data_IF_153977181679
#
_entry.id   IF_153977181679
#
_cell.length_a   1.000
_cell.length_b   1.000
_cell.length_c   1.000
_cell.angle_alpha   90.00
_cell.angle_beta   90.00
_cell.angle_gamma   90.00
#
_symmetry.space_group_name_H-M   'P 1'
#
loop_
_entity.id
_entity.type
_entity.pdbx_description
1 polymer ?
#
# COMPACT_ATOMS: atom_id res chain seq x y z
N UNK A 1 80.34 -47.52 15.82
CA UNK A 1 79.98 -45.93 15.58
C UNK A 1 78.76 -46.08 15.05
N UNK A 2 77.32 -45.50 15.88
CA UNK A 2 76.21 -45.12 15.78
C UNK A 2 75.90 -44.04 16.23
N UNK A 3 75.70 -43.15 14.89
CA UNK A 3 75.12 -41.78 15.18
C UNK A 3 73.68 -41.57 15.32
N UNK A 4 73.17 -41.23 16.54
CA UNK A 4 71.92 -40.90 16.79
C UNK A 4 71.38 -39.60 16.06
N UNK A 5 70.79 -39.40 15.18
CA UNK A 5 70.07 -37.79 15.23
C UNK A 5 68.69 -38.22 15.82
N UNK A 6 68.61 -36.73 16.99
CA UNK A 6 67.72 -36.50 17.42
C UNK A 6 66.75 -35.72 16.28
N UNK A 7 65.30 -35.53 15.81
CA UNK A 7 64.41 -34.96 15.35
C UNK A 7 64.08 -33.78 16.23
N UNK A 8 64.28 -33.24 16.34
CA UNK A 8 63.18 -32.05 16.83
C UNK A 8 61.88 -31.39 16.32
N UNK A 9 60.68 -31.47 17.02
CA UNK A 9 59.49 -31.35 16.72
C UNK A 9 59.03 -30.68 16.96
N UNK A 10 58.99 -29.35 15.70
CA UNK A 10 58.46 -28.08 16.42
C UNK A 10 56.50 -28.12 16.41
N UNK A 11 56.19 -27.42 17.32
CA UNK A 11 54.05 -27.89 17.56
C UNK A 11 54.16 -26.12 17.55
N UNK A 12 53.33 -25.92 16.61
CA UNK A 12 53.20 -24.67 16.05
C UNK A 12 51.66 -25.03 16.63
N UNK A 13 51.17 -23.81 17.52
CA UNK A 13 49.84 -23.55 18.31
C UNK A 13 49.62 -22.35 17.45
N UNK A 14 48.77 -22.78 16.14
CA UNK A 14 47.84 -22.24 15.87
C UNK A 14 46.57 -21.65 17.23
N UNK A 15 46.37 -20.19 17.50
CA UNK A 15 45.34 -19.78 18.51
C UNK A 15 44.71 -19.14 17.13
N UNK A 16 43.52 -20.05 17.23
CA UNK A 16 42.42 -19.73 16.05
C UNK A 16 41.69 -18.76 17.26
N UNK A 17 41.72 -17.61 16.76
CA UNK A 17 40.76 -16.23 16.49
C UNK A 17 39.72 -16.50 16.23
N UNK A 18 38.57 -17.38 17.52
CA UNK A 18 37.19 -16.89 17.58
C UNK A 18 36.77 -15.62 17.26
N UNK A 19 36.45 -15.34 15.70
CA UNK A 19 35.81 -14.16 16.13
C UNK A 19 34.09 -14.43 16.34
N UNK A 20 34.04 -14.00 17.24
CA UNK A 20 32.75 -13.41 18.37
C UNK A 20 31.68 -12.71 16.92
N UNK A 21 30.87 -13.27 15.89
CA UNK A 21 30.32 -12.69 15.27
C UNK A 21 28.64 -11.71 16.25
N UNK A 22 28.67 -10.55 16.38
CA UNK A 22 27.83 -10.09 16.89
C UNK A 22 26.64 -10.51 16.24
N UNK A 23 25.60 -11.56 17.35
CA UNK A 23 24.56 -11.85 17.05
C UNK A 23 23.58 -10.71 16.97
N UNK A 24 23.13 -10.06 16.00
CA UNK A 24 22.20 -9.25 15.78
C UNK A 24 21.11 -9.62 16.40
N UNK A 25 20.48 -8.96 17.78
CA UNK A 25 19.52 -9.28 18.77
C UNK A 25 18.20 -9.65 18.08
N UNK A 26 17.87 -10.42 17.28
CA UNK A 26 16.38 -10.76 17.08
C UNK A 26 15.57 -11.47 17.58
N UNK A 27 15.16 -10.45 18.54
CA UNK A 27 14.64 -10.07 19.73
C UNK A 27 12.91 -10.19 18.90
N UNK A 28 12.27 -11.41 19.20
CA UNK A 28 11.19 -11.71 18.95
C UNK A 28 10.46 -10.39 18.55
N UNK A 29 10.29 -9.88 16.92
CA UNK A 29 9.58 -8.73 16.59
C UNK A 29 7.75 -8.82 16.25
N UNK A 30 7.41 -8.24 17.79
CA UNK A 30 5.92 -8.35 18.05
C UNK A 30 5.28 -7.25 17.39
N UNK A 31 3.94 -7.68 16.86
CA UNK A 31 2.76 -6.65 16.66
C UNK A 31 2.39 -5.95 17.32
N UNK A 32 2.47 -4.75 17.40
CA UNK A 32 1.82 -4.23 18.51
C UNK A 32 0.35 -3.46 18.33
N UNK A 33 -1.01 -3.75 18.82
CA UNK A 33 -2.11 -3.30 18.58
C UNK A 33 -2.20 -1.73 18.56
N UNK A 34 -2.36 -0.91 17.79
CA UNK A 34 -2.14 0.28 17.65
C UNK A 34 -3.76 1.11 17.78
N UNK A 35 -4.66 0.58 17.14
CA UNK A 35 -6.17 1.15 16.86
C UNK A 35 -7.20 0.15 16.34
N UNK A 36 -8.19 0.12 17.58
CA UNK A 36 -9.05 -1.22 16.82
C UNK A 36 -10.48 -0.78 16.39
N UNK A 37 -11.09 -0.62 15.22
CA UNK A 37 -12.89 -0.53 15.35
C UNK A 37 -13.30 -1.49 15.57
N UNK A 38 -15.12 -1.64 15.87
CA UNK A 38 -15.14 -3.08 16.06
C UNK A 38 -16.64 -2.81 15.55
N UNK A 39 -16.94 -1.71 14.70
CA UNK A 39 -17.98 -1.79 13.84
C UNK A 39 -17.94 -1.44 12.27
N UNK A 40 -16.53 -0.44 11.99
CA UNK A 40 -16.38 0.16 10.38
C UNK A 40 -15.35 -0.95 10.55
N UNK A 41 -15.17 -1.16 8.98
CA UNK A 41 -14.11 -1.69 8.10
C UNK A 41 -13.27 -0.47 7.96
N UNK A 42 -12.09 -0.77 7.91
CA UNK A 42 -10.96 0.40 7.86
C UNK A 42 -10.08 -0.39 6.55
N UNK A 43 -9.84 0.37 5.93
CA UNK A 43 -8.54 -0.08 4.81
C UNK A 43 -7.45 0.30 4.92
N UNK A 44 -7.27 2.10 4.66
CA UNK A 44 -5.67 3.37 4.90
C UNK A 44 -5.65 3.19 6.32
N UNK A 45 -4.02 3.22 6.21
CA UNK A 45 -3.67 4.34 7.32
C UNK A 45 -2.17 4.76 7.25
N UNK A 46 -2.71 6.03 7.46
CA UNK A 46 -1.43 7.00 7.76
C UNK A 46 -0.88 7.60 8.93
N UNK A 47 0.38 7.33 9.01
CA UNK A 47 1.01 8.04 10.16
C UNK A 47 1.82 8.76 10.39
N UNK A 48 1.87 10.31 10.59
CA UNK A 48 2.70 11.32 11.39
C UNK A 48 3.89 10.99 11.48
N UNK A 49 5.09 11.99 10.95
CA UNK A 49 6.44 11.29 12.06
C UNK A 49 6.01 12.11 13.26
N UNK A 50 6.40 11.26 14.96
CA UNK A 50 5.91 12.13 16.31
C UNK A 50 4.63 12.45 16.41
N UNK A 51 3.54 12.28 15.50
CA UNK A 51 2.18 13.07 15.17
C UNK A 51 0.81 12.19 15.38
N UNK A 52 -0.22 12.40 14.31
CA UNK A 52 -1.30 11.77 14.18
C UNK A 52 -1.25 9.97 14.33
N UNK A 53 -1.95 9.55 13.85
CA UNK A 53 -2.26 8.31 13.25
C UNK A 53 -3.62 8.39 12.86
N UNK A 54 -3.68 8.26 11.09
CA UNK A 54 -5.32 8.67 10.16
C UNK A 54 -5.51 7.11 9.84
N UNK A 55 -6.94 7.30 9.72
CA UNK A 55 -7.16 5.63 9.32
C UNK A 55 -8.29 6.16 8.41
N UNK A 56 -8.37 5.44 7.31
CA UNK A 56 -9.62 5.52 6.46
C UNK A 56 -11.09 4.30 6.36
N UNK A 57 -12.12 5.06 5.79
CA UNK A 57 -13.44 3.92 6.00
C UNK A 57 -14.29 3.70 4.46
N UNK A 58 -13.66 3.19 3.68
CA UNK A 58 -14.38 3.33 1.96
C UNK A 58 -15.81 2.91 2.64
N UNK A 59 -16.95 4.02 1.64
CA UNK A 59 -17.87 3.52 1.61
C UNK A 59 -18.40 2.19 0.88
N UNK A 60 -18.04 1.11 1.40
CA UNK A 60 -18.54 0.18 0.38
C UNK A 60 -19.84 -0.93 1.15
N UNK A 61 -20.49 -0.61 1.66
CA UNK A 61 -21.90 -0.54 2.46
C UNK A 61 -22.27 0.74 3.37
N UNK A 62 -23.49 0.16 3.66
CA UNK A 62 -24.60 0.99 4.36
C UNK A 62 -23.98 1.19 6.14
N UNK A 63 -22.76 0.32 5.93
CA UNK A 63 -22.44 0.49 7.86
C UNK A 63 -21.19 1.89 7.43
N UNK A 64 -21.55 2.73 7.86
CA UNK A 64 -20.57 3.42 7.39
C UNK A 64 -20.89 4.89 8.30
N UNK A 65 -19.64 6.00 8.92
CA UNK A 65 -19.99 7.02 9.77
C UNK A 65 -19.00 7.78 9.01
N UNK A 66 -17.62 7.62 9.14
CA UNK A 66 -16.91 8.89 8.70
C UNK A 66 -15.66 8.13 7.78
N UNK A 67 -15.64 8.69 6.38
CA UNK A 67 -14.44 8.49 5.50
C UNK A 67 -13.21 8.41 6.33
N UNK A 68 -12.50 9.76 7.10
CA UNK A 68 -11.49 9.68 7.61
C UNK A 68 -11.55 10.28 8.93
N UNK A 69 -10.45 9.45 9.98
CA UNK A 69 -10.51 9.89 11.49
C UNK A 69 -9.00 10.24 11.71
N UNK A 70 -9.15 10.73 12.61
CA UNK A 70 -7.56 10.71 13.62
C UNK A 70 -8.12 9.62 14.93
N UNK A 71 -7.42 8.54 15.25
CA UNK A 71 -6.91 8.27 16.14
C UNK A 71 -6.87 8.95 17.67
N UNK A 72 -7.85 8.13 18.72
CA UNK A 72 -7.35 8.74 19.89
C UNK A 72 -7.07 7.64 20.87
N UNK A 73 -6.29 7.15 21.15
CA UNK A 73 -5.73 5.79 21.58
C UNK A 73 -6.37 4.62 20.82
N UNK A 74 -6.66 3.44 21.72
CA UNK A 74 -6.71 2.30 20.29
C UNK A 74 -8.22 2.08 20.48
N UNK A 75 -9.04 2.98 20.53
CA UNK A 75 -10.06 2.81 20.06
C UNK A 75 -11.24 4.20 19.53
N UNK A 76 -10.65 5.16 20.10
CA UNK A 76 -11.21 6.47 20.01
C UNK A 76 -11.07 7.06 18.91
N UNK A 77 -11.88 7.77 17.96
CA UNK A 77 -11.49 8.67 16.80
C UNK A 77 -12.53 9.54 16.34
N UNK A 78 -12.09 10.73 15.23
CA UNK A 78 -12.42 11.80 15.97
C UNK A 78 -12.80 12.01 14.03
N UNK A 79 -13.02 12.69 13.54
CA UNK A 79 -13.72 12.80 11.83
C UNK A 79 -12.47 13.79 11.57
N UNK A 80 -12.45 13.60 10.23
CA UNK A 80 -11.47 14.31 10.03
C UNK A 80 -11.28 14.93 8.28
N UNK A 81 -11.08 16.30 8.13
CA UNK A 81 -10.35 17.67 8.89
C UNK A 81 -11.69 17.98 9.96
N UNK A 82 -13.15 17.48 9.80
CA UNK A 82 -14.28 17.89 10.69
C UNK A 82 -15.49 17.02 10.09
N UNK A 83 -16.35 17.38 11.13
CA UNK A 83 -17.34 16.05 10.60
C UNK A 83 -18.64 16.52 9.25
N UNK A 84 -18.43 18.17 9.06
CA UNK A 84 -19.11 18.86 8.19
C UNK A 84 -18.16 17.88 6.48
N UNK A 85 -17.46 17.90 6.36
CA UNK A 85 -16.57 17.23 4.96
C UNK A 85 -16.85 15.67 5.59
N UNK A 86 -17.14 15.07 5.86
CA UNK A 86 -17.49 13.72 6.33
C UNK A 86 -18.92 13.31 5.84
N UNK A 87 -19.89 14.47 6.03
CA UNK A 87 -20.88 14.35 5.58
C UNK A 87 -21.54 14.40 4.00
N UNK A 88 -21.32 13.58 3.42
CA UNK A 88 -22.01 13.90 2.18
C UNK A 88 -22.68 12.64 1.62
N UNK A 89 -23.97 13.01 1.14
CA UNK A 89 -25.07 12.01 0.77
C UNK A 89 -25.30 11.78 -0.68
N UNK A 90 -25.99 11.16 -1.33
CA UNK A 90 -26.09 10.95 -2.60
C UNK A 90 -26.87 12.29 -3.06
N UNK A 91 -26.86 12.56 -4.28
CA UNK A 91 -27.38 13.78 -4.75
C UNK A 91 -26.12 15.27 -4.64
N UNK A 92 -25.91 15.37 -3.69
CA UNK A 92 -24.79 16.31 -3.09
C UNK A 92 -23.60 16.01 -4.09
N UNK A 93 -23.04 17.67 -4.55
CA UNK A 93 -21.83 17.62 -4.71
C UNK A 93 -20.26 16.64 -3.80
N UNK A 94 -19.44 16.24 -4.52
CA UNK A 94 -18.17 15.08 -3.97
C UNK A 94 -16.64 15.92 -3.99
N UNK A 95 -17.16 17.43 -4.39
CA UNK A 95 -15.93 18.29 -4.43
C UNK A 95 -15.29 18.61 -3.26
N UNK A 96 -16.25 19.07 -2.25
CA UNK A 96 -15.91 19.26 -0.93
C UNK A 96 -16.30 18.55 0.20
N UNK A 97 -16.01 17.32 0.02
CA UNK A 97 -16.83 16.15 0.82
C UNK A 97 -16.34 14.87 0.22
N UNK A 98 -15.98 13.76 1.80
CA UNK A 98 -15.84 12.81 1.65
C UNK A 98 -16.87 11.95 0.93
N UNK A 99 -16.88 11.26 -0.16
CA UNK A 99 -17.80 10.51 -0.61
C UNK A 99 -17.50 8.98 -0.45
N UNK A 100 -16.39 8.15 -0.62
CA UNK A 100 -15.70 7.65 -0.90
C UNK A 100 -14.34 6.98 -0.22
N UNK A 101 -13.82 7.62 0.62
CA UNK A 101 -12.37 7.68 0.47
C UNK A 101 -11.76 6.36 0.48
N UNK A 102 -10.80 6.07 -0.38
CA UNK A 102 -9.85 4.67 -0.40
C UNK A 102 -8.48 4.51 0.28
N UNK A 103 -7.65 6.07 0.13
CA UNK A 103 -6.16 5.87 0.71
C UNK A 103 -6.05 7.38 1.37
N UNK A 104 -4.90 6.90 2.56
CA UNK A 104 -4.76 8.19 3.45
C UNK A 104 -3.32 8.17 3.20
N UNK A 105 -2.30 9.05 3.14
CA UNK A 105 -1.12 8.96 2.50
C UNK A 105 -0.48 10.59 3.01
N UNK A 106 0.61 9.97 4.21
CA UNK A 106 1.21 11.07 4.06
C UNK A 106 3.20 11.20 3.23
N UNK A 107 3.04 12.27 2.83
CA UNK A 107 3.95 12.07 2.14
C UNK A 107 5.64 12.67 2.72
N UNK A 108 7.16 12.10 2.10
CA UNK A 108 8.32 12.75 2.63
C UNK A 108 8.43 14.10 2.92
N UNK A 109 7.60 15.28 2.86
CA UNK A 109 7.50 16.57 3.53
C UNK A 109 6.66 16.31 4.46
N UNK A 110 5.67 15.37 4.99
CA UNK A 110 4.53 15.28 6.28
C UNK A 110 3.57 16.04 5.42
N UNK A 111 3.14 16.04 4.31
CA UNK A 111 1.85 16.28 3.57
C UNK A 111 0.60 15.41 3.76
N UNK A 112 -0.06 15.53 4.25
CA UNK A 112 -1.38 14.38 4.36
C UNK A 112 -2.02 14.63 2.58
N UNK A 113 -1.71 13.83 1.91
CA UNK A 113 -2.73 13.43 1.01
C UNK A 113 -4.03 12.41 1.21
N UNK A 114 -5.16 12.91 0.70
CA UNK A 114 -6.03 11.79 0.43
C UNK A 114 -6.83 11.23 -0.27
N UNK A 115 -6.92 10.37 -0.92
CA UNK A 115 -7.71 9.77 -2.30
C UNK A 115 -8.92 9.38 -2.31
N UNK A 116 -10.17 9.78 -2.56
CA UNK A 116 -11.15 9.95 -2.68
C UNK A 116 -11.61 9.34 -4.23
N UNK A 117 -11.92 8.01 -4.18
CA UNK A 117 -12.37 7.47 -6.01
C UNK A 117 -14.12 7.86 -6.21
N UNK A 118 -14.59 8.69 -4.91
CA UNK A 118 -15.84 8.81 -5.21
C UNK A 118 -17.17 7.39 -5.42
N UNK A 119 -16.47 6.31 -5.40
CA UNK A 119 -17.31 5.10 -6.10
C UNK A 119 -17.85 4.52 -4.92
N UNK A 120 -18.98 4.77 -4.19
CA UNK A 120 -19.92 3.88 -3.36
C UNK A 120 -20.39 2.40 -3.34
N UNK A 121 -19.71 1.84 -2.31
CA UNK A 121 -19.97 0.08 -2.76
C UNK A 121 -19.16 -0.39 -3.91
N UNK A 122 -18.28 0.55 -4.61
CA UNK A 122 -17.49 0.34 -5.82
C UNK A 122 -18.71 0.12 -6.90
N UNK A 123 -19.23 0.54 -7.26
CA UNK A 123 -20.25 1.29 -7.97
C UNK A 123 -19.65 2.21 -9.14
N UNK A 124 -20.38 3.10 -9.42
CA UNK A 124 -19.96 4.45 -9.91
C UNK A 124 -19.61 5.71 -9.22
N UNK A 125 -19.27 6.14 -10.07
CA UNK A 125 -18.06 7.72 -9.21
C UNK A 125 -19.39 8.71 -9.30
N UNK A 126 -20.14 8.96 -8.09
CA UNK A 126 -20.93 9.93 -7.39
C UNK A 126 -20.43 11.43 -7.35
N UNK A 127 -21.57 12.23 -7.92
CA UNK A 127 -20.83 13.72 -7.52
C UNK A 127 -19.80 14.63 -8.25
N UNK A 128 -19.32 14.07 -9.36
CA UNK A 128 -18.00 14.52 -9.39
C UNK A 128 -16.75 14.87 -8.61
N UNK A 129 -17.08 13.59 -7.60
CA UNK A 129 -16.19 13.28 -6.21
C UNK A 129 -15.13 12.73 -6.41
N UNK A 130 -14.15 12.10 -7.54
CA UNK A 130 -13.07 11.42 -7.37
C UNK A 130 -12.27 12.39 -7.82
N UNK A 131 -11.34 12.42 -6.72
CA UNK A 131 -10.34 13.34 -6.28
C UNK A 131 -9.03 13.08 -5.86
N UNK A 132 -7.74 13.72 -5.81
CA UNK A 132 -6.49 13.83 -4.40
C UNK A 132 -6.42 15.19 -4.12
N UNK A 133 -6.32 15.24 -2.93
CA UNK A 133 -6.46 16.38 -2.09
C UNK A 133 -5.36 15.82 -0.86
N UNK A 134 -4.83 17.80 -1.63
CA UNK A 134 -3.61 17.62 -0.53
C UNK A 134 -4.20 18.78 0.89
N UNK A 135 -3.72 17.86 1.82
CA UNK A 135 -4.21 19.19 3.62
C UNK A 135 -3.09 20.18 3.53
N UNK A 136 -3.59 20.90 4.02
CA UNK A 136 -2.83 22.10 4.84
C UNK A 136 -2.40 21.60 5.92
N UNK A 137 -0.72 21.91 6.41
CA UNK A 137 -0.30 21.09 7.70
C UNK A 137 -0.93 21.62 9.01
N UNK A 138 -0.80 23.30 8.50
CA UNK A 138 -1.09 24.02 10.02
C UNK A 138 -2.88 24.47 9.95
N UNK A 139 -3.45 24.28 9.19
CA UNK A 139 -4.77 24.84 9.28
C UNK A 139 -5.50 23.55 9.28
N UNK A 140 -4.96 22.38 9.06
CA UNK A 140 -5.64 21.07 8.59
C UNK A 140 -6.82 21.22 7.59
N UNK A 141 -6.94 22.34 6.58
CA UNK A 141 -7.95 22.56 5.98
C UNK A 141 -7.42 21.41 4.68
N UNK A 142 -8.40 21.91 3.14
CA UNK A 142 -8.09 21.54 1.98
C UNK A 142 -7.53 22.12 1.48
N UNK A 143 -6.08 22.00 1.28
CA UNK A 143 -5.31 23.41 0.39
C UNK A 143 -5.41 23.26 -0.84
N UNK A 144 -5.60 21.81 -1.58
CA UNK A 144 -5.43 21.74 -3.45
C UNK A 144 -6.46 20.33 -3.07
N UNK A 145 -7.21 20.44 -4.59
CA UNK A 145 -7.73 19.15 -5.02
C UNK A 145 -7.49 19.27 -6.66
N UNK A 146 -7.65 17.96 -6.71
CA UNK A 146 -7.08 17.85 -8.01
C UNK A 146 -8.41 16.48 -8.52
N UNK A 147 -9.27 16.96 -9.38
CA UNK A 147 -10.38 16.14 -9.89
C UNK A 147 -10.00 15.60 -11.21
N UNK A 148 -10.45 14.34 -10.66
CA UNK A 148 -10.26 12.98 -12.07
C UNK A 148 -11.30 13.19 -13.17
N UNK A 149 -12.62 14.17 -13.15
CA UNK A 149 -13.24 14.25 -13.49
C UNK A 149 -12.89 13.95 -15.20
N UNK A 150 -11.99 14.96 -15.56
CA UNK A 150 -11.68 14.73 -16.82
C UNK A 150 -11.14 13.63 -17.40
N UNK A 151 -10.67 12.47 -17.00
CA UNK A 151 -9.40 11.24 -17.54
C UNK A 151 -10.61 9.98 -16.48
N UNK A 152 -11.46 10.13 -16.20
CA UNK A 152 -12.30 8.93 -15.44
C UNK A 152 -13.69 8.46 -16.02
N UNK A 153 -13.30 7.18 -16.70
CA UNK A 153 -14.92 6.54 -16.86
C UNK A 153 -16.04 6.65 -15.44
N UNK A 154 -16.85 6.54 -15.16
CA UNK A 154 -17.95 6.77 -14.42
C UNK A 154 -17.49 5.04 -13.38
N UNK A 155 -16.55 4.14 -14.38
CA UNK A 155 -16.62 2.90 -13.25
C UNK A 155 -15.33 2.98 -13.39
N UNK A 156 -14.64 3.47 -13.44
CA UNK A 156 -13.24 3.76 -12.74
C UNK A 156 -13.03 3.91 -11.00
N UNK A 157 -12.17 3.30 -10.34
CA UNK A 157 -11.90 3.13 -9.26
C UNK A 157 -10.26 3.48 -8.64
N UNK A 158 -9.81 4.47 -8.42
CA UNK A 158 -8.53 4.93 -8.57
C UNK A 158 -7.99 4.06 -6.74
N UNK A 159 -6.88 3.84 -5.99
CA UNK A 159 -6.83 3.02 -5.44
C UNK A 159 -5.73 3.44 -4.38
N UNK A 160 -4.47 3.67 -4.85
CA UNK A 160 -3.52 4.15 -3.70
C UNK A 160 -2.58 5.45 -4.83
N UNK A 161 -1.76 5.81 -3.87
CA UNK A 161 -1.02 7.38 -4.65
C UNK A 161 0.83 7.53 -3.63
N UNK A 162 1.06 7.82 -4.49
CA UNK A 162 2.53 7.97 -4.30
C UNK A 162 2.89 9.40 -5.40
N UNK A 163 4.13 10.04 -4.15
CA UNK A 163 3.93 11.33 -4.02
C UNK A 163 5.49 11.51 -4.19
N UNK A 164 5.91 12.39 -5.19
CA UNK A 164 7.50 12.84 -5.68
C UNK A 164 7.29 14.21 -5.76
N UNK A 165 7.62 14.59 -3.88
CA UNK A 165 7.98 16.29 -3.57
C UNK A 165 8.53 16.47 -4.18
N UNK A 166 9.79 16.74 -4.91
CA UNK A 166 10.73 16.95 -4.95
C UNK A 166 10.39 17.41 -6.98
N UNK A 167 10.07 16.49 -7.51
CA UNK A 167 9.47 16.69 -8.99
C UNK A 167 8.26 17.50 -9.37
N UNK A 168 7.16 17.54 -8.07
CA UNK A 168 5.96 17.89 -7.54
C UNK A 168 5.11 17.09 -8.94
N UNK A 169 5.04 15.62 -8.89
CA UNK A 169 3.88 14.29 -9.39
C UNK A 169 3.82 13.49 -8.24
N UNK A 170 2.36 12.93 -8.81
CA UNK A 170 1.67 12.04 -8.26
C UNK A 170 1.46 10.76 -8.94
N UNK A 171 1.24 9.39 -8.53
CA UNK A 171 1.31 8.37 -9.18
C UNK A 171 0.66 7.29 -8.28
N UNK A 172 -0.82 7.21 -9.16
CA UNK A 172 -2.29 6.58 -8.93
C UNK A 172 -2.11 5.21 -9.27
N UNK A 173 -2.82 4.28 -8.78
CA UNK A 173 -3.32 3.17 -9.78
C UNK A 173 -4.68 3.00 -9.44
N UNK A 174 -5.05 2.60 -10.83
CA UNK A 174 -6.44 2.34 -11.20
C UNK A 174 -7.16 0.96 -11.25
N UNK A 175 -7.39 0.25 -10.16
CA UNK A 175 -8.07 -0.97 -9.88
C UNK A 175 -9.06 -1.79 -11.21
N UNK A 176 -9.57 -1.33 -11.24
CA UNK A 176 -10.69 -1.43 -12.35
C UNK A 176 -10.79 -1.84 -14.10
N UNK A 177 -10.06 -1.16 -14.42
CA UNK A 177 -9.91 -1.14 -15.78
C UNK A 177 -8.13 -1.23 -16.09
N UNK A 178 -7.65 -1.03 -14.79
CA UNK A 178 -6.10 -1.71 -15.05
C UNK A 178 -5.16 -0.30 -15.43
N UNK A 179 -4.37 0.41 -15.09
CA UNK A 179 -3.86 1.68 -15.21
C UNK A 179 -3.31 2.34 -14.18
N UNK A 180 -1.95 3.60 -14.36
CA UNK A 180 -2.11 4.31 -13.62
C UNK A 180 -1.72 5.80 -13.91
N UNK A 181 -1.94 6.96 -13.42
CA UNK A 181 -2.31 7.81 -13.40
C UNK A 181 -1.49 8.91 -13.07
N UNK A 182 -1.36 9.44 -13.58
CA UNK A 182 -0.16 10.45 -13.58
C UNK A 182 -0.39 12.12 -13.31
N UNK A 183 -0.32 12.51 -11.88
CA UNK A 183 -0.59 14.17 -12.14
C UNK A 183 0.56 14.61 -12.01
N UNK A 184 0.72 15.94 -12.74
CA UNK A 184 1.42 17.56 -12.38
C UNK A 184 1.25 18.03 -11.42
N UNK A 185 1.82 18.32 -10.14
CA UNK A 185 1.34 19.14 -8.78
C UNK A 185 1.09 20.14 -8.89
N UNK A 186 2.27 20.63 -9.86
CA UNK A 186 2.57 22.01 -10.24
C UNK A 186 1.07 23.06 -10.82
N UNK A 187 0.65 22.35 -11.63
CA UNK A 187 -0.61 23.02 -12.84
C UNK A 187 -1.28 21.97 -12.89
N UNK A 188 -1.79 20.89 -12.30
CA UNK A 188 -2.97 19.96 -12.25
C UNK A 188 -3.17 19.13 -13.69
N UNK A 189 -2.30 19.17 -14.93
CA UNK A 189 -2.22 18.30 -15.63
C UNK A 189 -2.46 16.53 -15.42
N UNK A 190 -3.06 15.96 -16.15
CA UNK A 190 -3.17 14.46 -15.56
C UNK A 190 -3.28 13.87 -17.21
N UNK A 191 -2.62 12.71 -16.93
CA UNK A 191 -2.81 11.67 -17.78
C UNK A 191 -2.83 9.90 -17.28
N UNK A 192 -3.89 9.28 -17.91
CA UNK A 192 -3.66 7.93 -17.86
C UNK A 192 -2.40 7.21 -19.03
N UNK A 193 -1.65 5.99 -18.40
CA UNK A 193 -0.86 5.54 -19.27
C UNK A 193 -1.06 4.21 -18.68
N UNK A 194 -0.56 3.11 -19.63
CA UNK A 194 -0.15 1.58 -19.53
C UNK A 194 -1.86 1.25 -19.04
N UNK A 195 -2.75 1.40 -19.97
CA UNK A 195 -4.16 0.85 -19.24
C UNK A 195 -4.26 0.08 -20.16
N UNK A 196 -4.93 -1.38 -19.35
CA UNK A 196 -5.14 -2.54 -19.68
C UNK A 196 -4.29 -3.22 -20.17
N UNK A 197 -2.68 -2.53 -19.88
CA UNK A 197 -1.47 -3.47 -20.22
C UNK A 197 -1.27 -4.55 -19.53
N UNK A 198 -0.44 -5.90 -19.60
CA UNK A 198 -0.25 -6.99 -19.09
C UNK A 198 0.20 -6.57 -17.76
N UNK A 199 1.15 -5.71 -17.31
CA UNK A 199 1.41 -5.67 -15.94
C UNK A 199 0.75 -4.68 -14.88
N UNK A 200 -0.71 -3.96 -15.36
CA UNK A 200 -1.54 -3.57 -14.78
C UNK A 200 -3.16 -4.32 -14.55
N UNK A 201 -3.28 -4.68 -15.74
CA UNK A 201 -4.15 -6.12 -15.79
C UNK A 201 -3.93 -7.56 -15.08
N UNK A 202 -4.84 -8.15 -14.10
CA UNK A 202 -4.90 -9.41 -13.51
C UNK A 202 -4.38 -10.16 -14.45
N UNK A 203 -3.48 -11.41 -14.19
CA UNK A 203 -2.92 -12.51 -15.12
C UNK A 203 -3.96 -13.67 -14.66
N UNK A 204 -5.12 -13.75 -16.22
CA UNK A 204 -5.99 -14.18 -15.85
C UNK A 204 -5.75 -15.99 -15.57
N UNK A 205 -4.71 -16.45 -15.88
CA UNK A 205 -4.63 -17.52 -15.13
C UNK A 205 -3.94 -17.88 -14.01
N UNK A 206 -3.43 -16.68 -13.20
CA UNK A 206 -3.46 -16.62 -11.52
C UNK A 206 -4.24 -17.11 -10.68
N UNK A 207 -4.09 -17.83 -9.74
CA UNK A 207 -5.07 -18.73 -8.77
C UNK A 207 -4.54 -17.79 -7.72
N UNK A 208 -5.71 -16.64 -7.09
CA UNK A 208 -5.60 -16.55 -5.96
C UNK A 208 -5.77 -17.31 -4.92
N UNK A 209 -5.00 -18.02 -3.74
CA UNK A 209 -5.49 -19.08 -3.39
C UNK A 209 -5.58 -18.33 -1.97
N UNK A 210 -6.63 -18.18 -1.47
CA UNK A 210 -6.67 -17.58 0.47
C UNK A 210 -6.97 -18.55 1.31
N UNK A 211 -7.05 -18.61 2.37
CA UNK A 211 -7.51 -19.58 3.33
C UNK A 211 -7.58 -21.14 2.70
N UNK A 212 -7.08 -21.60 1.90
CA UNK A 212 -7.03 -23.25 1.19
C UNK A 212 -8.09 -22.94 -0.07
N UNK A 213 -8.26 -22.14 -0.20
CA UNK A 213 -9.52 -21.91 -1.34
C UNK A 213 -9.03 -20.93 -2.69
N UNK A 214 -9.34 -20.99 -3.76
CA UNK A 214 -9.14 -19.62 -4.86
C UNK A 214 -10.34 -18.87 -4.27
N UNK A 215 -9.86 -17.82 -3.90
CA UNK A 215 -10.67 -16.61 -3.85
C UNK A 215 -11.82 -16.27 -4.77
N UNK A 216 -13.10 -16.57 -4.80
CA UNK A 216 -14.06 -16.15 -5.62
C UNK A 216 -14.99 -14.81 -4.84
N UNK A 217 -15.41 -14.20 -5.78
CA UNK A 217 -16.03 -12.95 -6.22
C UNK A 217 -17.57 -13.15 -7.23
N UNK A 218 -19.11 -13.52 -6.19
CA UNK A 218 -19.89 -13.94 -7.09
C UNK A 218 -19.85 -14.68 -8.32
N UNK A 219 -19.04 -16.11 -7.60
CA UNK A 219 -18.74 -16.99 -7.95
C UNK A 219 -17.94 -17.41 -9.36
N UNK A 220 -17.33 -16.13 -9.53
CA UNK A 220 -16.37 -16.16 -10.48
C UNK A 220 -14.85 -15.88 -9.69
N UNK A 221 -13.64 -16.43 -10.54
CA UNK A 221 -12.16 -15.75 -9.89
C UNK A 221 -12.40 -14.61 -9.44
N UNK A 222 -11.81 -14.42 -8.41
CA UNK A 222 -11.47 -12.57 -7.95
C UNK A 222 -10.05 -12.00 -8.62
N UNK A 223 -10.43 -10.98 -9.24
CA UNK A 223 -9.39 -10.48 -10.35
C UNK A 223 -9.59 -8.92 -9.94
N UNK A 224 -8.40 -8.28 -9.47
CA UNK A 224 -8.36 -7.44 -9.49
C UNK A 224 -7.21 -6.45 -9.76
N UNK A 225 -7.02 -5.61 -10.72
CA UNK A 225 -5.88 -4.63 -11.31
C UNK A 225 -5.56 -4.34 -10.77
N UNK A 226 -4.60 -3.13 -11.30
CA UNK A 226 -3.42 -2.03 -10.77
C UNK A 226 -3.85 -1.77 -9.50
N UNK A 227 -3.11 -1.86 -7.94
CA UNK A 227 -3.46 -1.46 -6.93
C UNK A 227 -2.33 -1.55 -6.23
N UNK A 228 -1.29 -2.32 -5.59
CA UNK A 228 0.02 -1.88 -4.85
C UNK A 228 0.83 -0.91 -6.05
N UNK A 229 1.09 -0.22 -5.38
CA UNK A 229 2.11 0.68 -5.75
C UNK A 229 3.00 1.49 -4.52
N UNK A 230 4.43 1.53 -4.88
CA UNK A 230 5.85 2.38 -4.09
C UNK A 230 6.37 3.17 -4.81
N UNK A 231 6.57 4.33 -4.43
CA UNK A 231 8.08 4.92 -5.13
C UNK A 231 9.33 4.73 -4.27
N UNK A 232 10.29 4.67 -5.14
CA UNK A 232 11.61 4.61 -4.44
C UNK A 232 12.20 6.07 -3.31
N UNK A 233 12.61 5.82 -2.26
CA UNK A 233 12.88 7.06 -2.27
C UNK A 233 13.30 8.20 -2.65
N UNK A 234 14.22 8.10 -3.49
CA UNK A 234 14.84 8.98 -4.69
C UNK A 234 14.23 9.17 -5.83
N UNK A 235 12.57 8.67 -5.33
CA UNK A 235 11.36 9.19 -6.58
C UNK A 235 11.88 8.47 -8.21
N UNK A 236 13.00 7.85 -8.39
CA UNK A 236 13.25 7.55 -9.37
C UNK A 236 12.76 6.27 -10.44
N UNK A 237 12.11 5.48 -9.66
CA UNK A 237 11.50 4.44 -9.86
C UNK A 237 9.62 4.24 -9.02
N UNK A 238 9.27 4.20 -9.82
CA UNK A 238 7.38 3.65 -9.70
C UNK A 238 7.96 2.08 -9.42
N UNK A 239 7.27 1.49 -8.36
CA UNK A 239 6.99 -0.24 -8.60
C UNK A 239 5.29 -0.03 -8.64
N UNK A 240 4.74 -1.37 -8.83
CA UNK A 240 3.68 -1.58 -8.84
C UNK A 240 3.17 -2.77 -9.68
N UNK A 241 1.97 -3.12 -9.29
CA UNK A 241 1.24 -4.81 -9.42
C UNK A 241 -0.40 -4.76 -9.76
N UNK A 242 -1.05 -5.83 -10.34
CA UNK A 242 -2.11 -5.88 -9.80
C UNK A 242 -2.33 -6.62 -8.68
N UNK A 243 -3.44 -6.06 -7.96
CA UNK A 243 -3.10 -7.31 -6.40
C UNK A 243 -3.63 -8.40 -6.85
N UNK A 244 -4.26 -9.14 -7.53
CA UNK A 244 -4.75 -10.45 -7.99
C UNK A 244 -3.61 -11.49 -9.13
N UNK A 245 -2.41 -10.91 -8.40
CA UNK A 245 -1.05 -11.47 -9.13
C UNK A 245 0.32 -11.67 -7.84
N UNK A 246 1.24 -12.02 -8.34
CA UNK A 246 2.36 -12.01 -7.80
C UNK A 246 3.61 -11.66 -8.08
N UNK A 247 3.01 -11.15 -9.27
CA UNK A 247 4.24 -10.59 -10.48
C UNK A 247 4.56 -9.20 -9.93
N UNK A 248 5.80 -8.12 -9.94
CA UNK A 248 5.92 -7.03 -9.21
C UNK A 248 6.87 -6.55 -10.63
N UNK A 249 6.15 -5.36 -10.97
CA UNK A 249 6.62 -4.71 -11.75
C UNK A 249 7.25 -2.96 -11.74
N UNK A 250 8.24 -2.70 -12.31
CA UNK A 250 8.43 -1.33 -11.93
C UNK A 250 8.94 -0.48 -13.28
N UNK A 251 8.54 1.10 -13.19
CA UNK A 251 9.09 2.11 -14.19
C UNK A 251 10.02 2.93 -13.90
N UNK A 252 10.59 3.76 -14.48
CA UNK A 252 11.02 4.88 -13.99
C UNK A 252 10.21 6.10 -14.33
N UNK A 253 10.30 6.62 -13.08
CA UNK A 253 9.01 8.03 -13.14
C UNK A 253 9.30 9.00 -14.36
N UNK A 254 10.78 9.13 -14.69
CA UNK A 254 11.01 9.96 -16.12
C UNK A 254 10.04 10.27 -17.11
N UNK A 255 9.91 8.75 -17.15
CA UNK A 255 8.96 8.09 -18.46
C UNK A 255 7.63 8.32 -18.15
N UNK A 256 7.25 8.23 -16.86
CA UNK A 256 5.40 8.29 -16.81
C UNK A 256 5.81 10.22 -16.50
N UNK A 257 6.80 10.57 -16.31
CA UNK A 257 6.27 12.52 -16.60
C UNK A 257 6.40 12.80 -17.68
N UNK A 258 7.43 12.07 -19.01
CA UNK A 258 7.11 12.56 -20.04
C UNK A 258 6.10 12.56 -20.99
N UNK A 259 5.48 13.93 -21.31
CA UNK A 259 4.37 13.82 -22.53
C UNK A 259 4.67 13.60 -23.84
N UNK A 260 5.86 13.69 -23.98
CA UNK A 260 5.97 13.17 -25.56
C UNK A 260 6.44 11.46 -25.76
N UNK A 261 6.36 10.48 -24.99
CA UNK A 261 6.49 9.62 -25.14
C UNK A 261 4.93 8.84 -25.97
N UNK A 262 5.35 7.72 -26.41
CA UNK A 262 3.74 6.90 -26.99
C UNK A 262 3.43 6.09 -26.17
N UNK A 263 2.13 5.61 -26.08
CA UNK A 263 2.09 4.68 -25.39
C UNK A 263 2.81 3.49 -25.62
N UNK A 264 3.13 2.91 -26.88
CA UNK A 264 4.57 1.95 -27.01
C UNK A 264 5.51 1.88 -26.48
N UNK A 265 5.95 3.26 -26.80
CA UNK A 265 7.27 3.51 -26.25
C UNK A 265 7.12 3.43 -24.54
N UNK A 266 6.43 3.94 -24.16
CA UNK A 266 5.80 3.73 -22.60
C UNK A 266 5.40 2.26 -22.20
N UNK A 267 5.49 1.71 -22.90
CA UNK A 267 4.51 -0.41 -22.49
C UNK A 267 6.33 -0.69 -22.09
N UNK A 268 6.94 -0.20 -23.29
CA UNK A 268 8.51 -1.16 -23.56
C UNK A 268 9.66 -0.72 -22.86
N UNK A 269 9.26 0.43 -21.97
CA UNK A 269 10.12 1.12 -20.52
C UNK A 269 9.75 -0.14 -19.29
N UNK A 270 8.21 -1.19 -19.80
CA UNK A 270 7.99 -1.81 -17.91
C UNK A 270 8.98 -2.90 -18.18
N UNK A 271 9.11 -3.04 -16.54
CA UNK A 271 9.87 -4.17 -16.13
C UNK A 271 9.22 -5.27 -15.32
N UNK A 272 9.65 -6.32 -15.49
CA UNK A 272 9.02 -7.39 -15.25
C UNK A 272 10.33 -8.02 -14.25
N UNK A 273 9.81 -7.83 -13.37
CA UNK A 273 10.80 -8.08 -11.75
C UNK A 273 10.56 -9.90 -11.31
N UNK A 274 9.63 -10.35 -11.84
CA UNK A 274 9.39 -11.86 -11.79
C UNK A 274 8.53 -12.04 -10.40
N UNK A 275 8.31 -13.28 -10.01
CA UNK A 275 7.21 -13.65 -9.21
C UNK A 275 7.51 -13.34 -7.52
N UNK A 276 7.07 -13.00 -6.80
CA UNK A 276 7.13 -12.17 -5.42
C UNK A 276 6.04 -12.84 -4.48
N UNK A 277 4.92 -12.25 -4.38
CA UNK A 277 3.86 -12.46 -3.23
C UNK A 277 2.64 -11.42 -4.01
N UNK A 278 1.34 -12.32 -3.42
CA UNK A 278 -0.06 -11.07 -3.44
C UNK A 278 -0.22 -10.34 -2.82
N UNK A 279 0.16 -9.26 -2.50
CA UNK A 279 -0.05 -7.77 -2.04
C UNK A 279 -1.11 -7.15 -2.62
N UNK A 280 -1.47 -6.40 -1.29
CA UNK A 280 -2.80 -5.65 -1.35
C UNK A 280 -1.76 -4.09 -1.85
N UNK A 281 -1.66 -3.08 -0.64
CA UNK A 281 -0.85 -1.87 -0.71
C UNK A 281 1.39 -2.59 -0.48
N UNK A 282 1.86 -1.55 -0.48
CA UNK A 282 3.18 -1.67 -0.58
C UNK A 282 4.08 -0.32 -0.09
N UNK A 283 4.80 -0.30 0.51
CA UNK A 283 6.06 1.00 1.02
C UNK A 283 7.59 0.51 1.38
N UNK A 284 7.91 1.74 0.52
CA UNK A 284 9.55 1.69 0.64
C UNK A 284 9.78 2.44 2.13
N UNK A 285 11.06 1.42 2.28
CA UNK A 285 11.75 2.74 3.43
C UNK A 285 12.67 3.25 2.81
N UNK A 286 13.43 4.15 3.73
CA UNK A 286 14.53 5.49 3.65
C UNK A 286 15.62 4.54 3.20
N UNK A 287 15.82 3.33 3.35
CA UNK A 287 17.17 2.48 2.93
C UNK A 287 16.60 1.85 1.76
N UNK A 288 15.84 2.23 0.97
CA UNK A 288 15.12 0.92 -0.16
C UNK A 288 14.54 -0.05 -0.15
N UNK A 289 14.30 -0.51 1.31
CA UNK A 289 13.92 -1.71 1.45
C UNK A 289 12.16 -1.72 1.05
N UNK A 290 11.62 -2.78 0.09
CA UNK A 290 10.02 -2.40 0.22
C UNK A 290 9.33 -3.70 1.14
N UNK A 291 8.56 -3.28 1.82
CA UNK A 291 7.56 -3.57 2.61
C UNK A 291 6.01 -3.99 1.99
N UNK A 292 5.55 -5.47 2.06
CA UNK A 292 4.58 -5.59 1.45
C UNK A 292 4.02 -7.07 1.99
N UNK A 293 2.43 -6.84 1.97
CA UNK A 293 1.91 -8.21 2.65
C UNK A 293 1.61 -9.29 1.96
N UNK A 294 1.85 -10.64 2.77
CA UNK A 294 1.45 -11.48 2.04
C UNK A 294 -0.05 -12.41 2.48
N UNK A 295 -0.94 -11.46 1.48
CA UNK A 295 -2.39 -12.22 1.83
C UNK A 295 -2.41 -13.58 2.45
N UNK A 296 -1.72 -14.46 1.29
CA UNK A 296 -1.68 -16.02 0.95
C UNK A 296 -1.05 -16.55 3.09
N UNK A 297 -0.17 -16.14 2.78
CA UNK A 297 0.79 -16.30 4.12
C UNK A 297 0.48 -15.79 5.81
N UNK A 298 -0.54 -14.75 5.72
CA UNK A 298 -0.62 -14.13 6.65
C UNK A 298 0.59 -13.47 7.39
N UNK A 299 1.35 -12.71 6.81
CA UNK A 299 3.07 -12.37 6.52
C UNK A 299 2.84 -11.08 6.48
N UNK A 300 3.94 -9.88 6.45
CA UNK A 300 4.87 -8.80 6.11
C UNK A 300 6.04 -9.34 5.49
N UNK A 301 6.67 -9.25 4.56
CA UNK A 301 7.60 -9.34 3.42
C UNK A 301 8.31 -8.21 3.29
N UNK A 302 9.93 -8.17 3.77
CA UNK A 302 10.72 -7.64 3.36
C UNK A 302 11.23 -7.61 1.65
N UNK A 303 11.44 -7.17 0.83
CA UNK A 303 12.06 -7.45 -0.77
C UNK A 303 13.68 -6.08 -0.05
N UNK A 304 14.82 -6.82 -0.37
CA UNK A 304 15.85 -5.51 -0.53
C UNK A 304 16.22 -4.94 -1.73
N UNK A 305 17.40 -4.55 -2.15
CA UNK A 305 17.42 -3.76 -2.92
C UNK A 305 18.34 -4.86 -4.30
N UNK A 306 18.55 -5.98 -3.68
CA UNK A 306 19.21 -7.40 -4.38
C UNK A 306 17.80 -8.02 -4.85
N UNK A 307 16.35 -7.80 -4.38
CA UNK A 307 15.39 -8.29 -4.53
C UNK A 307 14.95 -9.85 -3.73
N UNK A 308 16.16 -9.76 -2.74
CA UNK A 308 15.77 -11.10 -1.57
C UNK A 308 14.49 -10.73 -1.12
N UNK A 309 13.89 -11.53 -0.51
CA UNK A 309 12.63 -11.59 -0.15
C UNK A 309 12.94 -12.34 1.19
N UNK A 310 12.30 -11.25 2.48
CA UNK A 310 12.48 -12.20 3.73
C UNK A 310 10.90 -12.13 4.66
N UNK A 311 10.90 -12.59 5.03
CA UNK A 311 9.86 -12.82 6.56
C UNK A 311 10.00 -11.89 7.14
N UNK A 312 9.42 -10.53 7.25
CA UNK A 312 9.97 -9.67 8.68
C UNK A 312 9.21 -10.14 10.10
N UNK A 313 7.54 -10.88 9.85
CA UNK A 313 6.57 -11.00 10.92
C UNK A 313 5.61 -11.93 10.04
N UNK A 314 5.21 -13.22 10.66
CA UNK A 314 3.66 -14.24 10.41
C UNK A 314 3.09 -14.11 11.53
N UNK A 315 1.75 -14.15 11.28
CA UNK A 315 0.83 -13.65 12.39
C UNK A 315 -0.56 -14.15 11.74
N UNK A 316 -1.53 -14.71 12.30
CA UNK A 316 -2.63 -14.99 12.46
C UNK A 316 -3.76 -13.49 12.49
N UNK A 317 -2.98 -13.14 12.81
CA UNK A 317 -3.99 -11.42 13.34
C UNK A 317 -3.46 -10.49 11.86
N UNK A 318 -2.47 -11.26 10.89
CA UNK A 318 -2.51 -9.85 9.78
C UNK A 318 -3.77 -10.60 8.98
N UNK A 319 -4.72 -10.24 9.23
CA UNK A 319 -6.00 -10.54 8.27
C UNK A 319 -6.14 -9.56 7.28
N UNK A 320 -5.65 -9.66 5.70
CA UNK A 320 -5.73 -9.02 4.64
C UNK A 320 -5.38 -7.28 5.33
N UNK A 321 -3.74 -7.41 5.05
CA UNK A 321 -2.68 -6.56 5.68
C UNK A 321 -2.98 -5.31 4.05
N UNK A 322 -3.56 -4.12 4.18
CA UNK A 322 -3.71 -3.16 3.89
C UNK A 322 -2.97 -2.13 2.78
N UNK A 323 -3.00 -1.65 3.63
CA UNK A 323 -2.21 -0.06 3.84
C UNK A 323 -1.28 0.24 4.58
N UNK A 324 -0.30 0.70 4.18
CA UNK A 324 1.08 0.80 5.17
C UNK A 324 1.28 2.14 5.16
N UNK A 325 1.93 2.53 6.41
CA UNK A 325 2.94 4.00 7.00
C UNK A 325 4.03 3.73 7.60
N UNK A 326 4.79 4.27 7.38
CA UNK A 326 6.19 4.44 8.08
C UNK A 326 6.34 5.25 8.72
N UNK A 327 6.68 5.48 10.22
CA UNK A 327 7.11 6.38 10.58
C UNK A 327 7.80 6.10 12.57
N UNK A 328 8.45 7.06 13.21
CA UNK A 328 9.26 7.04 14.51
C UNK A 328 9.65 5.43 14.72
N UNK A 329 10.28 4.84 13.07
CA UNK A 329 11.25 3.80 13.29
C UNK A 329 10.28 2.45 12.88
N UNK A 330 8.83 2.56 12.95
CA UNK A 330 7.87 1.68 12.50
C UNK A 330 6.76 1.60 11.35
N UNK A 331 6.72 0.18 11.08
CA UNK A 331 5.48 0.05 9.94
C UNK A 331 4.80 -0.23 10.84
N UNK A 332 3.43 0.62 10.61
CA UNK A 332 2.43 0.74 10.80
C UNK A 332 1.91 -0.11 9.39
N UNK A 333 0.54 -1.07 9.60
CA UNK A 333 -0.48 -2.42 8.86
C UNK A 333 -1.69 -1.99 9.49
N UNK A 334 -2.38 -1.31 8.64
CA UNK A 334 -4.00 -2.09 8.59
C UNK A 334 -4.58 -3.50 8.15
N UNK A 335 -5.63 -3.70 8.61
CA UNK A 335 -6.27 -5.42 8.48
C UNK A 335 -7.37 -5.03 8.45
N UNK A 336 -7.80 -5.20 6.86
CA UNK A 336 -9.24 -5.23 6.57
C UNK A 336 -9.98 -6.26 6.18
N UNK A 337 -9.78 -7.22 6.39
CA UNK A 337 -10.40 -8.34 6.26
C UNK A 337 -11.49 -8.50 4.76
N UNK A 338 -10.64 -7.97 3.59
CA UNK A 338 -11.34 -8.49 2.43
C UNK A 338 -11.99 -9.15 2.46
N UNK A 339 -11.29 -10.44 2.36
CA UNK A 339 -11.53 -11.95 1.91
C UNK A 339 -12.67 -12.39 2.65
N UNK A 340 -13.03 -11.99 3.47
CA UNK A 340 -14.06 -12.56 4.64
C UNK A 340 -15.54 -11.42 4.33
N UNK A 341 -15.71 -10.55 3.68
CA UNK A 341 -16.62 -9.92 3.24
C UNK A 341 -17.76 -10.93 2.35
N UNK A 342 -19.29 -10.64 2.25
CA UNK A 342 -20.05 -11.54 1.74
C UNK A 342 -19.67 -12.04 0.63
N UNK A 343 -19.16 -10.97 -0.57
CA UNK A 343 -19.19 -11.49 -1.84
C UNK A 343 -18.27 -12.92 -2.58
N UNK A 344 -17.08 -13.05 -1.33
CA UNK A 344 -16.15 -13.46 -1.50
C UNK A 344 -16.36 -15.22 -0.36
N UNK A 345 -17.86 -15.19 -0.53
CA UNK A 345 -18.61 -15.83 0.92
C UNK A 345 -19.51 -16.33 0.54
N UNK A 346 -20.24 -16.28 -0.92
CA UNK A 346 -21.62 -16.78 -1.06
C UNK A 346 -22.65 -16.28 -0.56
N UNK A 347 -22.36 -14.54 -0.21
CA UNK A 347 -23.30 -14.38 0.45
C UNK A 347 -23.77 -13.78 2.43
N UNK A 348 -22.61 -14.42 2.82
CA UNK A 348 -22.31 -14.83 4.12
C UNK A 348 -21.25 -13.56 4.62
N UNK A 349 -21.19 -12.94 5.37
CA UNK A 349 -20.11 -11.89 6.18
C UNK A 349 -19.57 -13.10 7.35
N UNK A 350 -18.19 -13.26 7.13
CA UNK A 350 -17.33 -14.06 7.74
C UNK A 350 -16.47 -12.99 8.26
N UNK A 351 -16.66 -11.57 8.17
CA UNK A 351 -15.65 -10.55 9.43
C UNK A 351 -15.73 -10.38 10.75
N UNK A 352 -14.60 -10.61 11.18
CA UNK A 352 -15.00 -10.33 12.86
C UNK A 352 -14.27 -9.36 13.57
N UNK A 353 -15.05 -8.29 14.71
CA UNK A 353 -14.80 -7.53 14.96
C UNK A 353 -13.39 -7.83 15.86
N UNK A 354 -12.16 -6.97 15.92
CA UNK A 354 -12.11 -5.50 15.94
C UNK A 354 -11.00 -5.73 14.12
N UNK A 355 -11.83 -4.49 13.26
CA UNK A 355 -10.96 -4.04 12.41
C UNK A 355 -9.55 -3.48 13.04
N UNK A 356 -8.56 -3.92 12.56
CA UNK A 356 -7.24 -3.56 13.45
C UNK A 356 -6.03 -2.60 12.96
N UNK A 357 -5.39 -1.86 13.10
CA UNK A 357 -4.27 -1.29 12.84
C UNK A 357 -2.80 -1.68 13.81
N UNK A 358 -2.06 -2.50 13.43
CA UNK A 358 -0.73 -3.01 13.96
C UNK A 358 0.50 -2.04 14.22
N UNK A 359 1.16 -1.69 14.24
CA UNK A 359 3.03 -1.50 14.27
C UNK A 359 3.75 -2.79 14.72
N UNK A 360 5.01 -2.80 13.64
CA UNK A 360 5.80 -3.43 13.84
C UNK A 360 7.46 -2.63 13.86
N UNK A 361 8.17 -3.11 14.83
CA UNK A 361 9.92 -2.12 14.70
C UNK A 361 10.55 -2.81 13.18
N UNK A 362 11.16 -1.72 12.82
CA UNK A 362 11.90 -1.94 11.55
C UNK A 362 13.41 -1.17 11.12
#
# INVERSE_FOLDING_TARGET
MKNNFIAAVLAVTMTGMIACSKDDDHGERKLELMFEDNTYQLTGVAKEENGRLLVNYPRWSDIYQYAVVITNGKTGKTPYPDVATNQWSHGLSGLNKWVCVQSVYFDKAGTLWILDPAAPKLETIQGNGAKLVRMDKQSNTIARTYSFTPILADTSYVNDVRVDVERQYAYLTESKGGGIIVVNLADGQMRRVLQAHYSTISDPSYKFIIDGRELMKDGKPAKFNSDGIALTPDGNWLYYKPLSDDKLYRIKTEHLRNPGMTAMDLESQVEDLGHFTTTDGMIFDEKGNLYMGDLQGYRIVKLDSALRMTTLVKDDRLIWPDSYSIADGYLYISCSQIQKQPEYNNGVDKRTSPYTVYRIKI
#
